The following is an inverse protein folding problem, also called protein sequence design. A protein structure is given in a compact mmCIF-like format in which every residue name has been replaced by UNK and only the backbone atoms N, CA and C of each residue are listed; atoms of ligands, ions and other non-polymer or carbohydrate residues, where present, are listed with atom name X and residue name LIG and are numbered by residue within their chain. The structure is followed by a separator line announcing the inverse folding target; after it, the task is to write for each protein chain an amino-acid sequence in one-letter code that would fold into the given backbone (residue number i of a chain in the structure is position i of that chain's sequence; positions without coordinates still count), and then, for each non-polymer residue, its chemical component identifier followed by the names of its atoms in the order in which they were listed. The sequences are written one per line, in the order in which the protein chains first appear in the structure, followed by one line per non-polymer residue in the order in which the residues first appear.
data_IF_461075839808
#
_entry.id   IF_461075839808
#
_cell.length_a   1.000
_cell.length_b   1.000
_cell.length_c   1.000
_cell.angle_alpha   90.00
_cell.angle_beta   90.00
_cell.angle_gamma   90.00
#
_symmetry.space_group_name_H-M   'P 1'
#
loop_
_entity.id
_entity.type
_entity.pdbx_description
1 polymer ?
#
# COMPACT_ATOMS: atom_id res chain seq x y z
N UNK A 1 -16.86 1.05 -15.34
CA UNK A 1 -15.70 2.10 -14.87
C UNK A 1 -15.02 1.85 -13.51
N UNK A 2 -13.85 2.63 -13.32
CA UNK A 2 -13.34 2.50 -12.57
C UNK A 2 -13.45 3.25 -11.01
N UNK A 3 -14.03 3.04 -9.86
CA UNK A 3 -14.42 3.44 -8.61
C UNK A 3 -13.50 4.20 -7.74
N UNK A 4 -13.76 5.20 -7.54
CA UNK A 4 -12.55 5.63 -7.17
C UNK A 4 -13.23 6.94 -5.95
N UNK A 5 -13.72 6.38 -4.82
CA UNK A 5 -14.44 6.85 -3.50
C UNK A 5 -13.55 8.19 -2.58
N UNK A 6 -11.49 7.72 -2.90
CA UNK A 6 -11.24 7.88 -1.81
C UNK A 6 -10.55 9.24 -2.06
N UNK A 7 -10.89 9.77 -3.40
CA UNK A 7 -10.34 10.74 -3.94
C UNK A 7 -11.66 12.08 -3.44
N UNK A 8 -13.22 11.35 -2.94
CA UNK A 8 -13.91 12.27 -2.99
C UNK A 8 -13.61 13.11 -0.99
N UNK A 9 -13.43 14.48 -0.96
CA UNK A 9 -13.05 14.90 0.45
C UNK A 9 -13.93 14.52 1.39
N UNK A 10 -15.26 14.81 1.50
CA UNK A 10 -15.68 14.04 2.41
C UNK A 10 -16.36 12.67 2.67
N UNK A 11 -15.60 11.52 1.90
CA UNK A 11 -15.47 10.45 2.08
C UNK A 11 -14.35 9.98 2.84
N UNK A 12 -13.01 10.56 1.82
CA UNK A 12 -11.48 10.76 2.75
C UNK A 12 -11.54 10.81 3.90
N UNK A 13 -12.26 12.32 4.64
CA UNK A 13 -11.99 12.61 5.74
C UNK A 13 -12.81 11.70 6.86
N UNK A 14 -13.73 11.01 6.14
CA UNK A 14 -14.41 10.17 7.09
C UNK A 14 -13.75 8.81 7.31
N UNK A 15 -13.24 8.41 6.15
CA UNK A 15 -12.18 7.24 6.25
C UNK A 15 -11.06 7.29 6.86
N UNK A 16 -10.45 8.38 6.96
CA UNK A 16 -8.75 8.85 7.37
C UNK A 16 -9.12 8.99 8.65
N UNK A 17 -10.39 9.08 9.65
CA UNK A 17 -10.71 8.97 10.79
C UNK A 17 -11.03 7.99 11.38
N UNK A 18 -10.61 6.09 10.59
CA UNK A 18 -10.82 5.01 11.00
C UNK A 18 -9.49 4.73 11.78
N UNK A 19 -9.73 3.82 12.83
CA UNK A 19 -8.07 3.03 13.53
C UNK A 19 -7.31 2.35 12.34
N UNK A 20 -7.54 2.08 11.45
CA UNK A 20 -6.88 1.55 10.50
C UNK A 20 -5.79 2.37 9.63
N UNK A 21 -6.91 3.69 9.43
CA UNK A 21 -5.77 4.83 8.65
C UNK A 21 -5.27 5.78 9.72
N UNK A 22 -5.37 5.75 10.91
CA UNK A 22 -4.74 6.19 11.97
C UNK A 22 -3.71 5.86 12.58
N UNK A 23 -3.69 4.38 12.83
CA UNK A 23 -2.75 3.21 13.65
C UNK A 23 -2.04 2.42 13.19
N UNK A 24 -2.23 2.44 11.69
CA UNK A 24 -1.77 1.62 10.15
C UNK A 24 -1.69 0.14 10.59
N UNK A 25 -1.22 -0.68 10.36
CA UNK A 25 -1.33 -2.14 9.97
C UNK A 25 -2.11 -2.30 11.74
N UNK A 26 -1.72 -1.77 13.05
CA UNK A 26 -1.91 -2.14 14.73
C UNK A 26 -3.47 -1.86 14.10
N UNK A 27 -4.29 -1.18 13.46
CA UNK A 27 -5.57 -0.64 13.92
C UNK A 27 -5.93 -1.38 13.05
N UNK A 28 -6.07 -2.43 12.44
CA UNK A 28 -6.22 -3.13 11.73
C UNK A 28 -6.92 -4.54 12.03
N UNK A 29 -8.17 -5.08 12.18
CA UNK A 29 -8.53 -6.18 13.25
C UNK A 29 -7.88 -7.19 12.14
N UNK A 30 -7.64 -7.30 10.64
CA UNK A 30 -7.06 -8.82 10.23
C UNK A 30 -5.52 -8.59 10.47
N UNK A 31 -4.79 -7.90 10.94
CA UNK A 31 -3.49 -7.83 10.57
C UNK A 31 -2.78 -8.96 11.68
N UNK A 32 -3.24 -9.05 12.79
CA UNK A 32 -2.36 -10.43 13.37
C UNK A 32 -2.68 -11.51 12.56
N UNK A 33 -3.88 -11.81 12.27
CA UNK A 33 -3.92 -13.24 11.34
C UNK A 33 -3.12 -13.07 9.93
N UNK A 34 -3.22 -12.09 8.79
CA UNK A 34 -2.99 -11.55 7.72
C UNK A 34 -1.41 -11.84 8.03
N UNK A 35 -0.39 -11.32 9.23
CA UNK A 35 0.83 -11.36 9.44
C UNK A 35 1.02 -12.53 9.43
N UNK A 36 0.63 -13.71 9.98
CA UNK A 36 0.88 -14.84 9.88
C UNK A 36 1.16 -15.50 8.77
N UNK A 37 0.24 -15.15 7.68
CA UNK A 37 0.19 -15.61 6.35
C UNK A 37 1.76 -15.28 5.36
N UNK A 38 2.12 -13.92 5.75
CA UNK A 38 3.18 -13.28 5.28
C UNK A 38 4.67 -14.60 5.11
N UNK A 39 4.79 -13.78 3.97
CA UNK A 39 6.21 -14.87 3.51
C UNK A 39 7.50 -13.73 4.24
N UNK A 40 8.93 -14.88 4.22
CA UNK A 40 9.99 -13.82 4.10
C UNK A 40 10.09 -12.47 3.28
N UNK A 41 10.60 -11.08 3.54
CA UNK A 41 10.58 -10.12 2.63
C UNK A 41 12.13 -9.47 2.38
N UNK A 42 12.87 -10.31 2.96
CA UNK A 42 14.33 -10.12 2.91
C UNK A 42 15.16 -10.31 1.48
N UNK A 43 15.30 -9.27 1.09
CA UNK A 43 16.03 -9.11 -0.57
C UNK A 43 14.77 -9.24 -1.88
N UNK A 44 13.32 -9.33 -0.78
CA UNK A 44 12.17 -9.60 -1.90
C UNK A 44 12.04 -7.83 -2.72
N UNK A 45 11.61 -8.43 -4.26
CA UNK A 45 10.86 -6.85 -4.68
C UNK A 45 9.47 -7.27 -5.05
N UNK A 46 8.41 -6.41 -3.93
CA UNK A 46 6.80 -6.02 -3.54
C UNK A 46 6.42 -5.87 -4.66
N UNK A 47 4.98 -6.03 -5.14
CA UNK A 47 3.96 -5.67 -5.87
C UNK A 47 2.77 -5.25 -4.53
N UNK A 48 2.57 -3.87 -4.08
CA UNK A 48 1.43 -3.77 -3.49
C UNK A 48 0.36 -2.94 -4.12
N UNK A 49 -0.66 -4.44 -4.22
CA UNK A 49 -2.11 -3.40 -5.06
C UNK A 49 -3.29 -2.63 -4.15
N UNK A 50 -3.51 -1.93 -4.43
CA UNK A 50 -4.20 -0.84 -3.82
C UNK A 50 -3.76 -0.54 -2.48
N UNK A 51 -2.43 -0.15 -2.41
CA UNK A 51 -1.79 0.28 -1.20
C UNK A 51 -2.07 1.51 -0.28
N UNK A 52 -3.26 2.10 -0.78
CA UNK A 52 -3.51 3.33 0.09
C UNK A 52 -2.83 4.02 1.13
N UNK A 53 -2.47 4.05 2.06
CA UNK A 53 -1.68 4.77 3.03
C UNK A 53 -0.04 4.13 2.96
N UNK A 54 0.06 3.00 2.36
CA UNK A 54 1.37 2.61 2.03
C UNK A 54 1.98 1.87 3.38
N UNK A 55 1.21 1.46 3.85
CA UNK A 55 1.34 0.42 5.48
C UNK A 55 2.20 -0.83 4.73
N UNK A 56 1.69 -1.30 4.23
CA UNK A 56 2.00 -2.77 3.90
C UNK A 56 3.35 -2.39 3.19
N UNK A 57 3.70 -1.66 2.51
CA UNK A 57 4.58 -1.22 1.81
C UNK A 57 5.71 -0.72 2.54
N UNK A 58 5.76 0.01 3.84
CA UNK A 58 6.60 0.47 4.92
C UNK A 58 6.43 -1.33 5.49
N UNK A 59 6.04 -1.74 5.59
CA UNK A 59 6.20 -3.21 6.85
C UNK A 59 7.01 -4.04 5.40
N UNK A 60 6.93 -4.60 4.41
CA UNK A 60 8.07 -4.78 3.75
C UNK A 60 9.38 -4.40 3.71
N UNK A 61 9.47 -3.26 3.65
CA UNK A 61 10.74 -2.16 3.47
C UNK A 61 11.27 -2.73 5.18
N UNK A 62 10.45 -2.51 6.16
CA UNK A 62 11.20 -2.60 7.14
C UNK A 62 11.57 -4.11 7.66
N UNK A 63 10.95 -5.15 6.98
CA UNK A 63 11.53 -6.51 6.81
C UNK A 63 12.13 -6.83 6.03
N UNK A 64 13.24 -5.98 5.44
CA UNK A 64 14.10 -6.43 4.66
C UNK A 64 14.09 -6.53 2.82
N UNK A 65 12.69 -5.72 2.50
CA UNK A 65 12.08 -5.93 1.26
C UNK A 65 13.45 -4.89 0.34
N UNK A 66 13.99 -5.05 -0.99
CA UNK A 66 14.46 -5.10 -1.80
C UNK A 66 14.11 -3.61 -2.26
N UNK A 67 12.80 -3.46 -2.37
CA UNK A 67 11.77 -2.33 -2.98
C UNK A 67 10.90 -2.88 -3.07
N UNK A 68 10.01 -1.97 -2.98
CA UNK A 68 8.72 -2.07 -3.05
C UNK A 68 7.75 -0.91 -4.35
N UNK A 69 6.96 -1.88 -4.92
CA UNK A 69 5.91 -0.55 -5.75
C UNK A 69 4.71 -0.91 -5.54
N UNK A 70 4.12 0.05 -4.93
CA UNK A 70 2.70 0.70 -3.98
C UNK A 70 1.79 1.36 -5.34
N UNK A 71 0.64 0.55 -6.23
CA UNK A 71 -0.27 0.96 -6.37
C UNK A 71 -1.47 1.31 -6.32
N UNK A 72 -2.15 2.54 -6.22
CA UNK A 72 -3.23 3.20 -5.93
C UNK A 72 -4.36 3.95 -6.91
N UNK A 73 -5.17 3.78 -7.10
CA UNK A 73 -6.21 4.31 -7.80
C UNK A 73 -6.08 5.85 -7.48
N UNK A 74 -6.59 6.12 -6.22
CA UNK A 74 -6.56 7.53 -5.30
C UNK A 74 -5.35 8.27 -4.95
N UNK A 75 -5.31 9.85 -6.10
CA UNK A 75 -4.18 10.43 -5.75
C UNK A 75 -3.69 10.46 -4.32
N UNK A 76 -5.58 11.10 -3.20
CA UNK A 76 -5.30 11.43 -2.05
C UNK A 76 -4.71 10.42 -0.99
N UNK A 77 -4.77 9.42 -1.19
CA UNK A 77 -3.90 8.08 -0.81
C UNK A 77 -2.78 7.89 -1.34
N UNK A 78 -2.58 7.90 -2.36
CA UNK A 78 -0.84 8.40 -2.53
C UNK A 78 -0.40 9.33 -2.56
N UNK A 79 -0.59 10.49 -2.19
CA UNK A 79 -0.40 11.42 -1.71
C UNK A 79 -0.24 11.66 -0.02
N UNK A 80 -0.80 10.69 0.38
CA UNK A 80 -0.50 10.49 2.09
C UNK A 80 0.41 9.65 2.46
N UNK A 81 0.53 8.09 1.27
CA UNK A 81 1.39 7.47 1.46
C UNK A 81 2.80 7.92 1.55
N UNK A 82 3.03 9.09 0.37
CA UNK A 82 3.92 9.45 0.60
C UNK A 82 4.66 10.45 1.73
N UNK A 83 3.16 10.83 2.35
CA UNK A 83 3.60 11.90 3.51
C UNK A 83 4.30 10.96 4.84
N UNK A 84 3.73 9.76 4.48
CA UNK A 84 3.65 9.06 6.43
C UNK A 84 4.66 7.42 6.05
N UNK A 85 4.60 7.25 4.91
CA UNK A 85 5.52 5.79 4.83
C UNK A 85 6.04 5.83 3.38
N UNK A 86 7.28 7.05 3.21
CA UNK A 86 8.25 7.05 2.05
C UNK A 86 9.47 6.95 2.56
N UNK A 87 10.24 5.50 1.46
CA UNK A 87 11.76 5.48 2.12
C UNK A 87 12.23 5.69 0.22
N UNK A 88 13.22 5.79 0.28
CA UNK A 88 14.44 5.62 -0.74
C UNK A 88 13.83 4.34 -1.50
N UNK A 89 13.65 2.95 -1.12
CA UNK A 89 13.31 1.69 -1.59
C UNK A 89 11.62 1.72 -2.01
N UNK A 90 11.00 2.43 -1.93
CA UNK A 90 9.55 2.61 -2.36
C UNK A 90 8.96 3.21 -3.50
N UNK A 91 8.37 3.06 -3.93
CA UNK A 91 7.62 4.01 -5.52
C UNK A 91 6.20 3.59 -4.77
N UNK A 92 5.52 4.94 -5.48
CA UNK A 92 4.02 5.02 -4.94
C UNK A 92 3.82 5.27 -7.12
N UNK A 93 2.58 4.95 -7.32
CA UNK A 93 1.94 5.05 -8.79
C UNK A 93 0.52 5.41 -8.46
N UNK A 94 0.07 6.47 -9.12
CA UNK A 94 -1.19 6.55 -8.93
C UNK A 94 -1.74 5.81 -10.61
N UNK A 95 -2.10 4.46 -9.95
CA UNK A 95 -2.99 3.40 -11.26
C UNK A 95 -3.58 2.43 -10.82
N UNK A 96 -4.77 2.14 -11.34
CA UNK A 96 -6.05 1.33 -11.59
C UNK A 96 -4.96 -0.14 -11.96
N UNK A 97 -5.20 -1.05 -10.30
CA UNK A 97 -4.76 -2.32 -10.54
C UNK A 97 -5.12 -3.16 -12.11
N UNK A 98 -6.33 -2.79 -12.50
CA UNK A 98 -6.35 -3.58 -13.91
C UNK A 98 -5.75 -2.75 -14.83
N UNK A 99 -5.09 -1.53 -14.78
CA UNK A 99 -4.47 -1.47 -15.52
C UNK A 99 -2.71 -1.05 -15.68
N UNK A 100 -2.44 -1.99 -14.78
CA UNK A 100 -1.12 -2.53 -14.67
C UNK A 100 -0.50 -3.36 -15.65
N UNK A 101 0.72 -3.19 -16.25
CA UNK A 101 1.12 -4.29 -17.13
C UNK A 101 1.35 -5.71 -17.06
N UNK A 102 1.77 -5.48 -15.64
CA UNK A 102 2.19 -6.74 -14.85
C UNK A 102 3.52 -7.49 -15.34
N UNK A 103 4.42 -7.13 -15.51
CA UNK A 103 5.54 -7.70 -16.37
C UNK A 103 6.58 -8.68 -15.36
N UNK A 104 6.06 -9.79 -16.29
CA UNK A 104 6.84 -11.09 -16.00
C UNK A 104 8.24 -11.31 -15.64
N UNK A 105 8.40 -11.96 -14.39
CA UNK A 105 8.99 -12.42 -13.54
C UNK A 105 9.73 -10.78 -12.90
N UNK A 106 9.38 -10.11 -12.19
CA UNK A 106 9.35 -8.47 -12.04
C UNK A 106 9.71 -8.38 -10.33
N UNK A 107 8.44 -9.41 -9.94
CA UNK A 107 8.38 -9.63 -8.39
C UNK A 107 8.11 -10.60 -8.13
N UNK A 108 8.44 -10.99 -6.79
CA UNK A 108 9.11 -11.79 -5.83
C UNK A 108 7.58 -12.11 -4.72
N UNK A 109 6.40 -11.25 -4.52
CA UNK A 109 5.40 -10.82 -3.87
C UNK A 109 4.88 -10.17 -4.37
#
# INVERSE_FOLDING_TARGET
MKENFYDNQPFFDKYSAMARSQKGLEGAGEWPTLKTMLPDFKNKVVLDLGCGYGWHCMYAIQNGAKSVLGIDLSRKMIKAALERNNSDNIRYKVLAVEDYDYPCETYDI
#
